data_IF_847549554180
#
_entry.id   IF_847549554180
#
_cell.length_a   1.000
_cell.length_b   1.000
_cell.length_c   1.000
_cell.angle_alpha   90.00
_cell.angle_beta   90.00
_cell.angle_gamma   90.00
#
_symmetry.space_group_name_H-M   'P 1'
#
loop_
_entity.id
_entity.type
_entity.pdbx_description
1 polymer ?
#
# COMPACT_ATOMS: atom_id res chain seq x y z
N UNK A 1 -9.82 43.69 40.24
CA UNK A 1 -10.45 42.37 40.34
C UNK A 1 -9.84 41.13 40.01
N UNK A 2 -9.58 41.24 39.02
CA UNK A 2 -8.30 40.10 38.52
C UNK A 2 -7.11 39.65 40.09
N UNK A 3 -6.37 40.25 40.35
CA UNK A 3 -5.58 39.98 41.89
C UNK A 3 -6.61 39.07 42.82
N UNK A 4 -7.12 39.78 42.95
CA UNK A 4 -8.29 39.29 44.02
C UNK A 4 -9.00 37.64 43.87
N UNK A 5 -9.01 37.14 42.50
CA UNK A 5 -8.75 35.74 42.53
C UNK A 5 -7.91 35.27 42.20
N UNK A 6 -6.62 35.34 42.05
CA UNK A 6 -5.17 34.62 41.95
C UNK A 6 -5.04 34.86 43.21
N UNK A 7 -5.46 35.44 44.04
CA UNK A 7 -4.98 34.84 46.09
C UNK A 7 -6.10 34.69 46.20
N UNK A 8 -7.75 34.49 45.82
CA UNK A 8 -8.39 33.20 46.46
C UNK A 8 -7.80 31.95 45.92
N UNK A 9 -7.51 32.10 44.79
CA UNK A 9 -7.39 30.61 44.09
C UNK A 9 -5.78 30.31 44.84
N UNK A 10 -4.88 31.07 44.96
CA UNK A 10 -3.63 30.60 45.75
C UNK A 10 -4.13 30.61 47.09
N UNK A 11 -5.13 30.74 47.75
CA UNK A 11 -5.10 30.56 49.49
C UNK A 11 -5.95 29.07 49.57
N UNK A 12 -7.09 29.17 48.39
CA UNK A 12 -7.82 28.08 48.44
C UNK A 12 -7.08 26.62 48.04
N UNK A 13 -5.90 26.89 47.31
CA UNK A 13 -5.24 25.97 46.90
C UNK A 13 -3.54 25.99 48.04
N UNK A 14 -3.60 26.50 49.49
CA UNK A 14 -3.01 26.45 50.10
C UNK A 14 -3.66 26.14 51.34
N UNK A 15 -5.12 25.12 50.84
CA UNK A 15 -5.23 24.28 52.03
C UNK A 15 -4.13 23.41 52.47
N UNK A 16 -3.16 24.00 53.03
CA UNK A 16 -1.82 22.90 53.39
C UNK A 16 -2.60 21.97 54.28
N UNK A 17 -2.49 21.08 52.95
CA UNK A 17 -2.71 19.50 53.80
C UNK A 17 -1.96 19.13 54.70
N UNK A 18 -2.58 18.98 56.16
CA UNK A 18 -1.40 19.22 57.60
C UNK A 18 -0.44 18.48 57.25
N UNK A 19 0.57 19.06 57.39
CA UNK A 19 1.91 18.35 57.14
C UNK A 19 1.98 17.91 58.55
N UNK A 20 2.16 16.11 58.19
CA UNK A 20 2.10 15.36 59.14
C UNK A 20 3.63 15.11 59.70
N UNK A 21 3.86 15.68 61.04
CA UNK A 21 5.36 15.96 61.66
C UNK A 21 5.45 14.35 62.18
N UNK A 22 7.03 14.44 62.35
CA UNK A 22 7.16 13.29 62.97
C UNK A 22 6.67 13.03 64.63
N UNK A 23 6.51 14.08 65.06
CA UNK A 23 5.78 13.78 66.29
C UNK A 23 4.06 13.35 66.29
N UNK A 24 3.88 13.93 65.41
CA UNK A 24 2.19 13.35 64.90
C UNK A 24 2.37 11.78 64.58
N UNK A 25 3.06 11.56 64.12
CA UNK A 25 3.40 10.02 63.45
C UNK A 25 3.87 9.29 64.65
N UNK A 26 4.66 9.86 65.52
CA UNK A 26 5.32 8.93 66.93
C UNK A 26 4.37 9.22 67.89
N UNK A 27 3.62 9.86 68.05
CA UNK A 27 2.45 9.84 69.25
C UNK A 27 1.84 9.05 68.54
N UNK A 28 0.64 9.03 67.26
CA UNK A 28 0.09 7.76 67.06
C UNK A 28 0.50 6.41 66.79
N UNK A 29 1.65 6.50 66.82
CA UNK A 29 2.32 4.76 66.76
C UNK A 29 2.33 3.93 67.97
N UNK A 30 2.45 5.10 69.11
CA UNK A 30 2.70 4.79 70.17
C UNK A 30 1.01 4.69 70.91
N UNK A 31 -0.30 5.53 70.54
CA UNK A 31 -1.19 5.37 70.36
C UNK A 31 -1.86 4.15 70.12
N UNK A 32 -1.39 3.32 68.97
CA UNK A 32 -1.53 1.84 68.19
C UNK A 32 -0.98 0.98 69.59
N UNK A 33 -0.50 0.99 70.00
CA UNK A 33 0.39 0.17 70.91
C UNK A 33 1.79 -0.53 70.35
N UNK A 34 2.21 -0.09 69.55
CA UNK A 34 3.92 0.60 68.88
C UNK A 34 4.90 0.42 70.09
N UNK A 35 5.76 -0.12 70.58
CA UNK A 35 6.90 -0.30 71.35
C UNK A 35 7.57 1.30 71.16
N UNK A 36 7.56 1.77 71.50
CA UNK A 36 8.31 3.31 71.93
C UNK A 36 9.67 3.48 71.09
N UNK A 37 10.48 2.47 71.03
CA UNK A 37 11.57 2.71 70.71
C UNK A 37 11.22 2.68 68.94
N UNK A 38 10.72 1.46 68.62
CA UNK A 38 10.22 1.00 67.79
C UNK A 38 9.29 1.60 66.94
N UNK A 39 8.30 2.58 67.47
CA UNK A 39 7.35 4.16 66.87
C UNK A 39 8.30 5.07 66.94
N UNK A 40 9.77 5.26 67.45
CA UNK A 40 10.60 6.51 67.36
C UNK A 40 11.51 6.01 65.81
N UNK A 41 11.51 5.08 65.73
CA UNK A 41 12.60 4.46 64.56
C UNK A 41 11.63 4.59 63.19
N UNK A 42 10.38 4.48 63.34
CA UNK A 42 8.97 4.31 62.12
C UNK A 42 8.80 5.42 62.05
N UNK A 43 8.69 6.21 63.08
CA UNK A 43 8.12 7.75 62.75
C UNK A 43 9.60 8.39 62.39
N UNK A 44 10.33 8.64 62.59
CA UNK A 44 11.74 8.97 61.96
C UNK A 44 12.48 8.47 60.43
N UNK A 45 11.81 7.38 60.11
CA UNK A 45 11.96 6.69 58.58
C UNK A 45 10.86 7.40 58.02
N UNK A 46 9.71 7.21 58.17
CA UNK A 46 8.76 8.20 57.74
C UNK A 46 8.47 9.68 57.49
N UNK A 47 9.35 10.61 58.62
CA UNK A 47 9.68 11.75 58.60
C UNK A 47 10.93 12.25 57.40
N UNK A 48 12.00 11.11 57.51
CA UNK A 48 12.83 11.66 56.65
C UNK A 48 12.63 10.49 55.36
N UNK A 49 11.45 10.36 54.91
CA UNK A 49 11.48 9.64 53.72
C UNK A 49 12.26 8.37 53.53
N UNK A 50 12.90 7.76 54.37
CA UNK A 50 13.97 6.58 54.46
C UNK A 50 13.49 4.91 54.15
N UNK A 51 12.16 5.30 54.05
CA UNK A 51 11.34 3.94 53.06
C UNK A 51 10.82 4.14 51.95
N UNK A 52 11.42 5.86 50.90
CA UNK A 52 10.54 6.31 50.31
C UNK A 52 11.47 6.71 48.96
N UNK A 53 12.87 6.69 49.03
CA UNK A 53 13.77 7.10 47.93
C UNK A 53 14.09 5.74 47.38
N UNK A 54 14.47 5.09 47.79
CA UNK A 54 15.06 3.22 47.51
C UNK A 54 13.88 2.61 46.71
N UNK A 55 12.76 2.46 47.14
CA UNK A 55 11.90 1.85 47.09
C UNK A 55 11.02 2.58 45.44
N UNK A 56 10.87 3.93 45.61
CA UNK A 56 10.63 4.88 44.26
C UNK A 56 11.92 4.62 43.50
N UNK A 57 13.36 4.49 43.46
CA UNK A 57 14.53 4.43 42.69
C UNK A 57 13.91 2.78 42.02
N UNK A 58 14.13 1.73 43.04
CA UNK A 58 13.76 0.11 42.43
C UNK A 58 12.50 0.63 41.68
N UNK A 59 11.35 1.17 41.81
CA UNK A 59 10.18 1.50 40.61
C UNK A 59 10.95 1.90 39.58
N UNK A 60 11.59 2.61 39.82
CA UNK A 60 12.41 3.67 38.26
C UNK A 60 12.68 2.21 37.31
N UNK A 61 13.60 1.92 38.25
CA UNK A 61 14.56 1.26 37.64
C UNK A 61 13.90 -0.02 36.85
N UNK A 62 12.47 -0.94 37.25
CA UNK A 62 11.87 -1.28 37.11
C UNK A 62 11.27 -1.19 35.74
N UNK A 63 10.54 0.16 35.95
CA UNK A 63 9.74 0.59 34.77
C UNK A 63 10.50 1.07 33.50
N UNK A 64 12.10 1.70 33.92
CA UNK A 64 12.74 1.75 32.83
C UNK A 64 13.22 0.32 32.19
N UNK A 65 13.48 -0.13 32.86
CA UNK A 65 13.31 -2.00 32.09
C UNK A 65 12.49 -1.98 31.40
N UNK A 66 11.12 -2.44 31.81
CA UNK A 66 10.22 -2.92 31.12
C UNK A 66 9.66 -1.59 29.81
N UNK A 67 9.62 -0.33 30.43
CA UNK A 67 9.67 0.39 28.84
C UNK A 67 10.70 0.27 27.44
N UNK A 68 11.69 -0.26 27.90
CA UNK A 68 13.01 -0.41 27.26
C UNK A 68 12.50 -1.46 26.77
N UNK A 69 12.06 -2.72 27.29
CA UNK A 69 11.92 -3.95 26.34
C UNK A 69 10.99 -3.84 25.63
N UNK A 70 9.78 -3.05 25.97
CA UNK A 70 8.99 -2.67 24.99
C UNK A 70 8.89 -1.80 23.76
N UNK A 71 10.04 -1.22 23.98
CA UNK A 71 10.35 -0.31 23.12
C UNK A 71 11.34 -1.34 21.58
N UNK A 72 11.97 -2.29 22.52
CA UNK A 72 12.41 -2.99 21.61
C UNK A 72 11.76 -4.31 20.82
N UNK A 73 11.03 -4.78 22.02
CA UNK A 73 9.35 -5.21 21.11
C UNK A 73 8.62 -4.36 19.62
N UNK A 74 8.34 -3.66 19.87
CA UNK A 74 8.04 -2.49 18.92
C UNK A 74 8.59 -2.51 17.57
N UNK A 75 10.25 -2.27 18.20
CA UNK A 75 11.02 -2.12 17.44
C UNK A 75 10.99 -3.56 15.91
N UNK A 76 11.32 -4.47 17.16
CA UNK A 76 11.43 -5.69 16.32
C UNK A 76 10.02 -5.86 15.36
N UNK A 77 9.29 -5.80 16.08
CA UNK A 77 7.84 -5.92 15.55
C UNK A 77 7.55 -5.13 14.31
N UNK A 78 8.18 -4.17 14.13
CA UNK A 78 7.64 -2.86 12.76
C UNK A 78 9.26 -3.20 12.02
N UNK A 79 10.28 -3.81 12.48
CA UNK A 79 10.96 -4.36 11.07
C UNK A 79 10.65 -5.84 10.98
N UNK A 80 10.33 -6.52 11.08
CA UNK A 80 9.42 -7.95 10.64
C UNK A 80 8.19 -7.34 9.84
N UNK A 81 7.65 -6.66 9.95
CA UNK A 81 6.33 -5.86 9.12
C UNK A 81 6.77 -5.19 8.09
N UNK A 82 7.72 -4.17 8.34
CA UNK A 82 9.04 -3.76 6.92
C UNK A 82 9.47 -5.17 5.95
N UNK A 83 9.83 -6.19 6.49
CA UNK A 83 10.44 -7.17 5.76
C UNK A 83 9.54 -7.89 5.37
N UNK A 84 8.20 -8.27 5.63
CA UNK A 84 7.56 -8.89 5.14
C UNK A 84 6.87 -8.27 3.97
N UNK A 85 6.35 -6.75 4.78
CA UNK A 85 6.00 -5.90 3.32
C UNK A 85 6.74 -5.51 2.14
N UNK A 86 7.79 -4.94 2.03
CA UNK A 86 9.35 -5.18 1.15
C UNK A 86 9.21 -6.88 0.13
N UNK A 87 9.42 -7.96 1.04
CA UNK A 87 9.01 -9.34 0.41
C UNK A 87 7.91 -9.42 -0.69
N UNK A 88 6.31 -9.03 -0.12
CA UNK A 88 5.32 -8.69 -0.90
C UNK A 88 5.12 -7.84 -1.65
N UNK A 89 5.91 -7.30 -1.85
CA UNK A 89 6.00 -5.85 -3.00
C UNK A 89 6.74 -6.37 -4.36
N UNK A 90 8.06 -7.31 -4.06
CA UNK A 90 8.77 -8.02 -4.67
C UNK A 90 8.29 -9.30 -4.93
N UNK A 91 7.50 -10.06 -4.44
CA UNK A 91 6.72 -10.48 -4.82
C UNK A 91 5.36 -9.84 -6.67
N UNK A 92 5.09 -9.10 -5.84
CA UNK A 92 3.93 -8.54 -6.79
C UNK A 92 4.45 -8.06 -8.08
N UNK A 93 6.22 -7.09 -7.73
CA UNK A 93 6.66 -6.50 -8.71
C UNK A 93 6.93 -7.69 -9.77
N UNK A 94 7.37 -9.00 -9.28
CA UNK A 94 7.80 -10.18 -10.35
C UNK A 94 6.23 -11.05 -10.75
N UNK A 95 5.34 -11.01 -10.52
CA UNK A 95 4.13 -11.09 -11.02
C UNK A 95 3.51 -10.17 -12.07
N UNK A 96 4.19 -9.01 -11.54
CA UNK A 96 3.27 -8.00 -12.80
C UNK A 96 4.37 -7.92 -14.17
N UNK A 97 5.94 -8.48 -13.75
CA UNK A 97 6.69 -8.19 -15.00
C UNK A 97 6.29 -9.74 -15.67
N UNK A 98 5.90 -10.85 -15.04
CA UNK A 98 5.73 -12.05 -15.59
C UNK A 98 4.10 -11.72 -16.96
N UNK A 99 3.30 -10.98 -16.32
CA UNK A 99 2.10 -10.69 -16.85
C UNK A 99 2.19 -10.06 -18.15
N UNK A 100 3.24 -9.29 -18.02
CA UNK A 100 3.07 -8.16 -18.90
C UNK A 100 4.24 -8.59 -19.71
N UNK A 101 5.42 -9.46 -19.65
CA UNK A 101 6.14 -10.42 -20.71
C UNK A 101 5.04 -11.02 -21.40
N UNK A 102 4.63 -12.04 -20.63
CA UNK A 102 3.27 -13.22 -21.34
C UNK A 102 2.14 -12.11 -22.65
N UNK A 103 1.83 -11.05 -22.08
CA UNK A 103 0.85 -10.25 -22.79
C UNK A 103 1.78 -9.11 -24.01
N UNK A 104 2.80 -9.49 -24.03
CA UNK A 104 3.75 -8.83 -25.23
C UNK A 104 4.18 -9.85 -25.83
N UNK A 105 4.13 -11.01 -25.66
CA UNK A 105 4.49 -11.99 -26.80
C UNK A 105 3.24 -12.20 -27.08
N UNK A 106 1.92 -12.41 -26.60
CA UNK A 106 0.77 -12.92 -27.37
C UNK A 106 0.22 -11.60 -28.29
N UNK A 107 0.23 -10.38 -28.00
CA UNK A 107 0.23 -9.64 -28.66
C UNK A 107 1.29 -9.23 -30.31
N UNK A 108 2.57 -9.79 -29.50
CA UNK A 108 3.33 -10.15 -31.16
C UNK A 108 2.81 -10.89 -32.01
N UNK A 109 2.60 -12.51 -31.57
CA UNK A 109 1.68 -13.24 -32.22
C UNK A 109 0.54 -12.66 -32.99
N UNK A 110 -0.34 -12.45 -32.00
CA UNK A 110 -1.63 -11.68 -32.99
C UNK A 110 -1.00 -10.49 -34.10
N UNK A 111 0.04 -10.15 -34.08
CA UNK A 111 0.58 -8.97 -34.68
C UNK A 111 0.93 -9.86 -36.02
N UNK A 112 2.16 -10.48 -35.72
CA UNK A 112 2.18 -11.76 -37.11
C UNK A 112 1.19 -12.77 -37.50
N UNK A 113 0.01 -13.20 -37.18
CA UNK A 113 -0.98 -13.77 -37.86
C UNK A 113 -2.04 -12.63 -38.75
N UNK A 114 -1.96 -11.36 -37.97
CA UNK A 114 -2.58 -10.43 -39.03
C UNK A 114 -2.22 -10.20 -40.05
N UNK A 115 -0.64 -9.82 -39.62
CA UNK A 115 0.68 -9.63 -40.82
C UNK A 115 0.23 -10.74 -42.13
N UNK A 116 0.08 -12.42 -41.91
CA UNK A 116 0.37 -12.83 -42.40
C UNK A 116 -1.17 -13.13 -43.29
N UNK A 117 -2.04 -12.98 -42.47
CA UNK A 117 -3.48 -12.81 -42.68
C UNK A 117 -3.74 -11.82 -44.13
N UNK A 118 -3.51 -10.54 -43.93
CA UNK A 118 -2.77 -9.70 -44.63
C UNK A 118 -2.44 -9.71 -46.90
N UNK A 119 -1.54 -10.55 -46.34
CA UNK A 119 -0.21 -11.01 -47.28
C UNK A 119 -1.48 -12.08 -48.15
N UNK A 120 -1.88 -13.09 -47.20
CA UNK A 120 -3.16 -13.97 -48.02
C UNK A 120 -4.28 -13.59 -48.60
N UNK A 121 -5.04 -12.66 -47.89
CA UNK A 121 -5.87 -11.37 -48.59
C UNK A 121 -5.49 -11.15 -50.09
N UNK A 122 -4.04 -10.10 -49.75
CA UNK A 122 -3.63 -9.49 -51.33
C UNK A 122 -3.69 -10.68 -51.91
N UNK A 123 -2.70 -11.74 -51.98
CA UNK A 123 -2.35 -12.85 -53.08
C UNK A 123 -3.71 -13.16 -53.47
N UNK A 124 -5.00 -13.40 -52.65
CA UNK A 124 -6.25 -14.02 -53.22
C UNK A 124 -6.90 -12.73 -53.52
N UNK A 125 -6.95 -11.78 -54.03
CA UNK A 125 -7.66 -10.40 -54.82
C UNK A 125 -6.60 -10.34 -55.66
N UNK A 126 -5.30 -9.63 -56.04
CA UNK A 126 -4.64 -10.15 -57.13
C UNK A 126 -4.98 -11.42 -58.33
N UNK A 127 -4.98 -12.55 -57.53
CA UNK A 127 -5.45 -13.43 -58.45
C UNK A 127 -6.75 -13.41 -58.91
N UNK A 128 -7.84 -12.80 -57.96
CA UNK A 128 -9.13 -12.77 -58.57
C UNK A 128 -8.91 -11.92 -59.19
N UNK A 129 -8.37 -10.77 -59.30
CA UNK A 129 -8.03 -9.18 -59.89
C UNK A 129 -7.57 -9.88 -61.83
N UNK A 130 -6.49 -10.91 -61.72
CA UNK A 130 -5.87 -11.04 -63.45
C UNK A 130 -6.92 -12.34 -63.63
N UNK A 131 -7.63 -12.71 -62.91
CA UNK A 131 -9.01 -13.84 -63.48
C UNK A 131 -10.07 -13.39 -64.10
N UNK A 132 -10.36 -12.34 -63.42
CA UNK A 132 -11.55 -11.57 -63.72
C UNK A 132 -11.35 -10.57 -65.14
N UNK A 133 -9.89 -10.09 -64.90
CA UNK A 133 -8.99 -9.30 -66.36
C UNK A 133 -8.91 -10.16 -67.53
N UNK A 134 -8.14 -11.54 -67.40
CA UNK A 134 -8.51 -12.49 -68.28
C UNK A 134 -9.43 -12.73 -68.74
N UNK A 135 -10.75 -12.90 -68.53
CA UNK A 135 -12.10 -13.38 -68.66
C UNK A 135 -12.36 -12.13 -69.88
N UNK A 136 -12.65 -10.69 -69.16
CA UNK A 136 -13.29 -9.68 -69.80
C UNK A 136 -11.95 -9.40 -71.02
N UNK A 137 -10.23 -9.83 -71.22
CA UNK A 137 -9.98 -9.78 -72.55
C UNK A 137 -10.33 -10.62 -73.30
N UNK A 138 -10.39 -12.04 -72.64
CA UNK A 138 -11.64 -13.24 -74.34
C UNK A 138 -12.63 -12.38 -74.49
N UNK A 139 -13.72 -12.20 -73.57
CA UNK A 139 -14.66 -11.77 -74.15
C UNK A 139 -14.37 -10.52 -75.07
N UNK A 140 -13.74 -9.31 -75.02
CA UNK A 140 -13.75 -8.26 -75.99
C UNK A 140 -12.96 -8.65 -77.08
N UNK A 141 -12.26 -10.02 -76.67
CA UNK A 141 -11.74 -10.68 -78.37
C UNK A 141 -12.69 -10.95 -78.64
N UNK A 142 -13.68 -11.76 -78.27
CA UNK A 142 -14.97 -12.72 -78.80
C UNK A 142 -15.62 -11.93 -79.46
N UNK A 143 -16.21 -10.37 -78.85
CA UNK A 143 -17.00 -9.63 -79.47
C UNK A 143 -16.73 -8.91 -80.54
N UNK A 144 -15.42 -8.57 -80.67
CA UNK A 144 -14.39 -8.01 -81.61
C UNK A 144 -14.58 -8.95 -83.51
N UNK A 145 -14.65 -10.44 -82.97
CA UNK A 145 -15.42 -11.10 -83.90
C UNK A 145 -16.21 -11.47 -84.43
N UNK A 146 -17.49 -11.65 -83.46
CA UNK A 146 -18.87 -10.87 -83.66
C UNK A 146 -19.08 -10.02 -84.28
N UNK A 147 -18.53 -8.68 -83.93
CA UNK A 147 -19.08 -7.12 -84.95
C UNK A 147 -18.53 -7.74 -86.09
N UNK A 148 -17.64 -7.84 -86.26
CA UNK A 148 -16.43 -8.07 -87.35
C UNK A 148 -17.71 -8.98 -88.27
N UNK A 149 -18.38 -10.00 -87.87
CA UNK A 149 -18.96 -11.09 -89.05
C UNK A 149 -20.12 -10.61 -89.02
N UNK A 150 -20.76 -9.69 -88.22
CA UNK A 150 -22.10 -8.95 -88.22
C UNK A 150 -22.54 -8.09 -89.52
N UNK A 151 -20.83 -7.43 -89.07
CA UNK A 151 -21.12 -6.19 -90.14
C UNK A 151 -20.99 -6.37 -91.55
N UNK A 152 -20.09 -7.96 -91.90
CA UNK A 152 -19.53 -8.02 -92.93
C UNK A 152 -21.15 -8.85 -93.77
N UNK A 153 -21.76 -9.22 -93.26
CA UNK A 153 -23.24 -9.91 -93.45
C UNK A 153 -23.69 -9.23 -94.02
N UNK A 154 -24.07 -8.28 -93.38
CA UNK A 154 -24.92 -7.03 -93.69
C UNK A 154 -24.29 -5.85 -94.92
N UNK A 155 -23.45 -5.84 -95.10
CA UNK A 155 -22.90 -5.13 -96.07
C UNK A 155 -23.05 -6.08 -97.41
N UNK A 156 -23.32 -7.53 -97.46
CA UNK A 156 -22.75 -8.61 -98.72
C UNK A 156 -24.52 -8.37 -98.80
N UNK A 157 -25.79 -8.31 -97.96
CA UNK A 157 -26.74 -8.06 -98.16
C UNK A 157 -27.29 -6.87 -98.52
N UNK A 158 -26.33 -5.82 -98.56
CA UNK A 158 -26.73 -4.31 -98.85
C UNK A 158 -26.51 -4.07 -100.19
N UNK A 159 -25.34 -4.56 -100.98
CA UNK A 159 -25.05 -4.84 -102.42
C UNK A 159 -25.01 -5.76 -102.91
N UNK A 160 -25.99 -6.83 -103.18
CA UNK A 160 -26.41 -7.71 -103.77
C UNK A 160 -27.70 -7.31 -103.88
#
# INVERSE_FOLDING_TARGET
>A
MYNNYIRRFFMEYMQMEPVITRQMVLNELVKAGIKRDIADDLSYRYYKNELTTKDLQYLKENFDIKLKHLEEKIFDTKEELINRMDSKFTELDNKINTVESNLKSEISLVRKDMELNKIELDTKIDKFASEVKGTFKLHAWMFGTIITLTIGILLTLIFK
#
